data_IF_340607972429
#
_entry.id   IF_340607972429
#
_cell.length_a   1.000
_cell.length_b   1.000
_cell.length_c   1.000
_cell.angle_alpha   90.00
_cell.angle_beta   90.00
_cell.angle_gamma   90.00
#
_symmetry.space_group_name_H-M   'P 1'
#
loop_
_entity.id
_entity.type
_entity.pdbx_description
1 polymer ?
#
# COMPACT_ATOMS: atom_id res chain seq x y z
N UNK A 1 16.52 -11.98 20.80
CA UNK A 1 15.86 -11.04 22.39
C UNK A 1 16.69 -12.55 24.08
N UNK A 2 17.48 -12.27 24.34
CA UNK A 2 17.85 -13.32 25.69
C UNK A 2 16.44 -13.55 26.06
N UNK A 3 15.08 -13.19 26.52
CA UNK A 3 14.12 -13.29 27.16
C UNK A 3 12.66 -13.82 26.34
N UNK A 4 12.98 -13.42 24.83
CA UNK A 4 11.99 -13.51 24.08
C UNK A 4 12.18 -14.53 22.71
N UNK A 5 12.02 -15.83 22.82
CA UNK A 5 12.23 -16.78 21.57
C UNK A 5 11.07 -17.04 20.36
N UNK A 6 11.74 -16.72 19.16
CA UNK A 6 10.93 -16.55 17.99
C UNK A 6 11.25 -15.04 17.41
N UNK A 7 11.50 -13.91 18.46
CA UNK A 7 11.35 -12.58 18.10
C UNK A 7 12.98 -11.98 17.79
N UNK A 8 13.39 -11.26 16.63
CA UNK A 8 14.11 -11.18 15.83
C UNK A 8 14.40 -9.42 15.73
N UNK A 9 15.09 -8.78 16.67
CA UNK A 9 15.39 -7.24 16.02
C UNK A 9 16.57 -6.98 14.92
N UNK A 10 16.37 -5.97 14.23
CA UNK A 10 17.18 -5.66 12.78
C UNK A 10 17.33 -4.53 13.32
N UNK A 11 18.36 -4.01 12.73
CA UNK A 11 18.94 -2.32 12.22
C UNK A 11 18.21 -1.67 11.48
N UNK A 12 17.58 -1.01 11.38
CA UNK A 12 16.10 -0.28 10.92
C UNK A 12 16.86 0.16 9.20
N UNK A 13 17.50 0.55 9.58
CA UNK A 13 18.60 1.28 7.87
C UNK A 13 19.45 0.07 7.08
N UNK A 14 19.74 -1.10 7.87
CA UNK A 14 20.13 -1.87 7.33
C UNK A 14 18.99 -2.71 5.89
N UNK A 15 17.90 -3.20 7.17
CA UNK A 15 16.46 -3.82 7.12
C UNK A 15 16.07 -3.18 6.13
N UNK A 16 16.02 -1.81 5.76
CA UNK A 16 15.18 -0.94 4.61
C UNK A 16 16.09 -1.21 3.37
N UNK A 17 17.18 -0.70 3.03
CA UNK A 17 18.59 -0.38 2.31
C UNK A 17 18.55 -1.84 1.53
N UNK A 18 18.34 -3.10 2.81
CA UNK A 18 18.57 -4.35 2.06
C UNK A 18 16.89 -4.75 1.38
N UNK A 19 16.14 -4.22 1.85
CA UNK A 19 14.70 -4.61 1.13
C UNK A 19 15.03 -3.85 0.01
N UNK A 20 15.11 -2.27 0.06
CA UNK A 20 15.48 -1.13 -1.67
C UNK A 20 16.19 -1.91 -2.61
N UNK A 21 16.87 -2.73 -1.83
CA UNK A 21 18.56 -3.45 -3.38
C UNK A 21 17.85 -4.69 -3.77
N UNK A 22 17.26 -5.68 -2.68
CA UNK A 22 17.02 -6.80 -2.93
C UNK A 22 16.04 -6.55 -4.15
N UNK A 23 14.78 -5.66 -4.04
CA UNK A 23 13.70 -4.99 -5.18
C UNK A 23 14.45 -4.81 -6.30
N UNK A 24 14.70 -4.02 -6.51
CA UNK A 24 16.03 -3.42 -7.44
C UNK A 24 16.45 -4.48 -8.55
N UNK A 25 17.52 -5.07 -7.61
CA UNK A 25 17.84 -6.82 -7.98
C UNK A 25 17.18 -7.62 -8.96
N UNK A 26 15.91 -7.58 -8.26
CA UNK A 26 14.77 -8.20 -8.88
C UNK A 26 13.89 -7.67 -9.92
N UNK A 27 14.43 -6.61 -10.52
CA UNK A 27 13.82 -6.01 -11.57
C UNK A 27 13.07 -4.55 -11.39
N UNK A 28 12.72 -4.36 -10.22
CA UNK A 28 11.88 -3.72 -9.77
C UNK A 28 12.49 -2.19 -10.42
N UNK A 29 11.69 -1.17 -10.48
CA UNK A 29 12.04 0.34 -10.51
C UNK A 29 11.59 1.41 -9.68
N UNK A 30 11.97 1.97 -9.02
CA UNK A 30 11.99 2.75 -7.76
C UNK A 30 12.16 4.39 -8.18
N UNK A 31 11.49 4.98 -8.42
CA UNK A 31 10.71 6.02 -8.23
C UNK A 31 10.78 7.13 -7.31
N UNK A 32 11.73 7.74 -6.28
CA UNK A 32 11.61 8.69 -5.49
C UNK A 32 11.25 10.22 -5.73
N UNK A 33 10.87 11.09 -4.39
CA UNK A 33 10.39 12.02 -5.00
C UNK A 33 9.53 12.84 -6.04
N UNK A 34 8.89 11.62 -5.94
CA UNK A 34 7.35 11.24 -6.70
C UNK A 34 6.47 11.26 -5.75
N UNK A 35 4.93 11.95 -6.19
CA UNK A 35 3.74 11.92 -5.45
C UNK A 35 2.50 11.52 -6.82
N UNK A 36 1.66 11.04 -5.72
CA UNK A 36 0.52 10.76 -6.46
C UNK A 36 -0.22 11.45 -5.97
N UNK A 37 -0.74 12.04 -7.49
CA UNK A 37 -1.98 13.29 -7.54
C UNK A 37 -3.47 12.78 -7.10
N UNK A 38 -3.55 11.54 -8.40
CA UNK A 38 -4.76 11.44 -9.15
C UNK A 38 -4.83 9.56 -9.75
N UNK A 39 -5.33 9.21 -9.89
CA UNK A 39 -5.85 7.63 -10.88
C UNK A 39 -6.29 8.17 -12.20
N UNK A 40 -5.33 6.75 -12.68
CA UNK A 40 -5.95 6.50 -14.37
C UNK A 40 -7.00 6.21 -13.98
N UNK A 41 -8.36 6.06 -14.10
CA UNK A 41 -9.68 5.50 -14.21
C UNK A 41 -10.42 5.20 -16.07
N UNK A 42 -10.98 4.45 -16.06
CA UNK A 42 -10.81 3.39 -17.59
C UNK A 42 -11.70 2.23 -17.36
N UNK A 43 -13.09 2.45 -18.19
CA UNK A 43 -13.66 1.00 -17.64
C UNK A 43 -14.15 0.25 -16.68
N UNK A 44 -14.39 1.42 -15.90
CA UNK A 44 -14.69 1.15 -14.02
C UNK A 44 -13.63 0.30 -13.51
N UNK A 45 -12.22 0.75 -14.10
CA UNK A 45 -11.23 0.01 -13.30
C UNK A 45 -10.09 1.21 -12.83
N UNK A 46 -9.51 1.08 -12.08
CA UNK A 46 -7.91 1.55 -12.06
C UNK A 46 -7.22 0.59 -12.71
N UNK A 47 -6.62 1.85 -13.87
CA UNK A 47 -5.39 1.40 -15.01
C UNK A 47 -4.44 2.59 -14.82
N UNK A 48 -3.98 3.11 -13.48
CA UNK A 48 -2.73 3.74 -13.41
C UNK A 48 -2.58 4.62 -12.30
N UNK A 49 -1.64 5.83 -12.30
CA UNK A 49 -1.35 6.61 -11.99
C UNK A 49 -1.29 7.55 -12.32
N UNK A 50 -1.86 8.99 -11.47
CA UNK A 50 -1.18 10.49 -12.33
C UNK A 50 -0.14 11.21 -10.97
N UNK A 51 0.76 11.57 -11.37
CA UNK A 51 2.14 11.50 -11.18
C UNK A 51 2.78 12.38 -11.16
N UNK A 52 3.30 13.32 -9.88
CA UNK A 52 3.87 14.57 -10.04
C UNK A 52 5.31 14.82 -9.40
N UNK A 53 6.08 15.77 -9.56
CA UNK A 53 7.33 15.36 -8.58
C UNK A 53 7.19 16.60 -7.39
N UNK A 54 7.77 15.59 -6.45
CA UNK A 54 6.70 16.04 -4.30
C UNK A 54 7.33 17.38 -4.96
N UNK A 55 8.34 18.13 -5.17
CA UNK A 55 8.55 19.75 -5.05
C UNK A 55 7.58 20.45 -5.64
N UNK A 56 7.03 20.20 -6.66
CA UNK A 56 5.90 20.98 -7.33
C UNK A 56 4.76 21.00 -7.03
N UNK A 57 4.38 20.01 -6.31
CA UNK A 57 2.77 19.49 -5.22
C UNK A 57 3.05 20.60 -4.17
N UNK A 58 4.33 19.99 -3.26
CA UNK A 58 5.64 21.50 -2.15
C UNK A 58 4.82 22.08 -2.46
N UNK A 59 5.13 23.17 -3.24
CA UNK A 59 5.67 24.87 -3.63
C UNK A 59 4.62 24.85 -4.36
N UNK A 60 3.46 24.12 -4.47
CA UNK A 60 1.91 24.96 -5.37
C UNK A 60 2.17 25.31 -6.66
N UNK A 61 3.73 24.99 -7.31
CA UNK A 61 3.59 25.01 -8.89
C UNK A 61 2.59 24.68 -9.92
N UNK A 62 2.24 25.30 -10.50
CA UNK A 62 0.98 25.31 -12.03
C UNK A 62 1.85 24.55 -12.71
N UNK A 63 2.37 23.04 -12.74
CA UNK A 63 3.08 22.01 -13.68
C UNK A 63 1.99 20.95 -13.35
N UNK A 64 1.90 21.00 -14.67
CA UNK A 64 0.44 19.52 -15.19
C UNK A 64 1.44 18.05 -15.08
N UNK A 65 0.52 17.43 -14.10
CA UNK A 65 0.82 16.07 -13.80
C UNK A 65 1.49 15.00 -15.50
N UNK A 66 2.52 14.02 -14.57
CA UNK A 66 2.59 12.95 -15.88
C UNK A 66 1.17 11.41 -15.55
N UNK A 67 1.56 10.58 -16.45
CA UNK A 67 0.57 9.17 -16.02
C UNK A 67 1.63 8.29 -16.18
N UNK A 68 1.20 7.31 -15.39
CA UNK A 68 1.83 6.01 -15.20
C UNK A 68 0.71 4.91 -15.48
N UNK A 69 0.92 4.00 -16.58
CA UNK A 69 -0.24 3.08 -16.84
C UNK A 69 0.20 1.78 -16.32
N UNK A 70 -1.16 1.32 -16.10
CA UNK A 70 -0.24 -0.10 -15.06
C UNK A 70 -1.58 -1.44 -15.06
N UNK A 71 -1.22 -2.43 -15.38
CA UNK A 71 -2.43 -3.55 -15.13
C UNK A 71 -2.98 -3.30 -13.54
N UNK A 72 -2.80 -3.06 -12.76
CA UNK A 72 -3.53 -2.91 -11.41
C UNK A 72 -2.02 -1.79 -10.47
N UNK A 73 -2.71 -1.72 -9.14
CA UNK A 73 -2.14 -0.54 -8.55
C UNK A 73 -2.27 -1.00 -7.35
N UNK A 74 -0.99 -1.07 -6.25
CA UNK A 74 -1.02 -1.75 -5.21
C UNK A 74 -0.77 -0.32 -4.24
N UNK A 75 -1.96 0.05 -3.27
CA UNK A 75 -1.48 0.92 -2.50
C UNK A 75 -1.37 0.53 -0.88
N UNK A 76 0.39 0.87 -1.30
CA UNK A 76 1.16 0.22 0.10
C UNK A 76 1.69 1.56 0.54
N UNK A 77 0.76 2.92 0.78
CA UNK A 77 1.23 3.75 1.72
C UNK A 77 1.03 4.76 2.95
N UNK A 78 0.43 2.95 3.35
CA UNK A 78 0.77 3.18 4.94
C UNK A 78 -0.61 3.23 5.38
N UNK A 79 -0.66 4.42 6.88
CA UNK A 79 -1.55 4.12 7.60
C UNK A 79 -3.02 5.40 6.68
N UNK A 80 -2.03 5.83 5.86
CA UNK A 80 -2.81 7.36 5.15
C UNK A 80 -3.74 6.54 4.39
N UNK A 81 -3.71 5.26 3.84
CA UNK A 81 -4.19 4.95 2.47
C UNK A 81 -4.77 5.85 1.05
N UNK A 82 -3.85 6.59 0.60
CA UNK A 82 -4.06 7.95 -0.04
C UNK A 82 -4.42 7.63 -1.40
N UNK A 83 -4.06 6.27 -1.67
CA UNK A 83 -4.86 6.04 -3.00
C UNK A 83 -6.23 5.65 -2.96
N UNK A 84 -6.53 4.66 -2.07
CA UNK A 84 -7.85 4.33 -1.51
C UNK A 84 -8.59 5.61 -1.20
N UNK A 85 -8.25 6.47 -1.10
CA UNK A 85 -8.80 7.80 0.00
C UNK A 85 -9.55 8.35 -1.53
N UNK A 86 -8.25 8.90 -2.78
CA UNK A 86 -8.18 9.17 -3.57
C UNK A 86 -9.41 8.47 -4.53
N UNK A 87 -9.10 7.22 -4.84
CA UNK A 87 -10.53 6.38 -5.09
C UNK A 87 -11.69 6.79 -4.72
N UNK A 88 -12.08 6.84 -3.39
CA UNK A 88 -13.51 6.84 -2.88
C UNK A 88 -14.04 8.17 -2.80
N UNK A 89 -12.89 9.08 -2.75
CA UNK A 89 -13.10 10.37 -2.87
C UNK A 89 -13.42 11.30 -4.09
N UNK A 90 -12.36 11.23 -4.90
CA UNK A 90 -12.61 11.68 -6.60
C UNK A 90 -13.61 11.03 -7.87
N UNK A 91 -12.91 9.81 -7.71
CA UNK A 91 -13.38 8.32 -8.40
C UNK A 91 -14.77 7.85 -8.07
N UNK A 92 -15.40 8.40 -6.92
CA UNK A 92 -16.72 7.96 -5.89
C UNK A 92 -16.57 6.27 -6.20
N UNK A 93 -15.73 5.74 -6.03
CA UNK A 93 -15.83 4.13 -5.90
C UNK A 93 -15.88 3.78 -5.19
N UNK A 94 -16.96 2.41 -5.07
CA UNK A 94 -17.31 2.11 -3.42
C UNK A 94 -16.18 0.80 -3.50
N UNK A 95 -15.46 0.67 -2.11
CA UNK A 95 -14.65 -0.55 -2.33
C UNK A 95 -15.71 -1.63 -1.69
N UNK A 96 -14.62 -2.52 -1.99
CA UNK A 96 -15.03 -3.93 -1.16
C UNK A 96 -14.46 -3.97 0.23
N UNK A 97 -15.63 -3.07 1.13
CA UNK A 97 -15.74 -3.31 2.02
C UNK A 97 -17.34 -3.14 3.00
N UNK A 98 -17.20 -3.72 4.27
CA UNK A 98 -18.84 -3.25 4.77
C UNK A 98 -19.44 -1.83 4.64
N UNK A 99 -18.55 -0.67 4.45
CA UNK A 99 -18.90 0.49 4.35
C UNK A 99 -19.18 0.80 2.88
N UNK A 100 -18.36 -0.01 2.27
CA UNK A 100 -17.96 0.92 0.56
C UNK A 100 -17.23 1.93 0.11
N UNK A 101 -16.38 1.81 1.49
CA UNK A 101 -15.27 2.91 1.77
C UNK A 101 -14.56 2.72 2.60
N UNK A 102 -13.15 3.79 3.70
CA UNK A 102 -12.84 3.50 4.22
C UNK A 102 -12.81 3.59 5.72
N UNK A 103 -12.91 2.60 6.39
CA UNK A 103 -13.55 2.45 8.26
C UNK A 103 -12.18 3.12 9.01
N UNK A 104 -11.33 2.73 8.44
CA UNK A 104 -10.13 3.84 9.68
C UNK A 104 -9.88 2.50 10.63
N UNK A 105 -8.17 2.88 10.86
CA UNK A 105 -7.77 1.95 12.07
C UNK A 105 -8.06 2.35 13.11
N UNK A 106 -7.94 0.65 14.03
CA UNK A 106 -8.28 1.40 15.15
C UNK A 106 -6.78 1.50 16.36
N UNK A 107 -6.58 1.96 17.18
CA UNK A 107 -5.40 1.91 18.34
C UNK A 107 -4.55 0.84 18.72
N UNK A 108 -4.00 0.71 19.41
CA UNK A 108 -2.78 -0.87 19.35
C UNK A 108 -3.51 -1.75 19.55
N UNK A 109 -3.33 -3.30 19.21
CA UNK A 109 -3.77 -4.46 19.71
C UNK A 109 -2.68 -5.18 18.72
N UNK A 110 -1.42 -5.27 19.15
CA UNK A 110 0.04 -6.08 18.49
C UNK A 110 -0.70 -6.98 17.64
N UNK A 111 -0.74 -8.41 18.90
CA UNK A 111 -1.32 -9.50 17.67
C UNK A 111 -2.31 -9.27 16.92
N UNK A 112 -3.88 -8.58 17.14
CA UNK A 112 -4.26 -8.62 16.21
C UNK A 112 -4.21 -7.75 14.82
N UNK A 113 -3.13 -6.47 15.21
CA UNK A 113 -2.82 -5.62 13.96
C UNK A 113 -1.66 -6.46 13.56
N UNK A 114 -0.89 -7.26 13.68
CA UNK A 114 -0.10 -8.32 12.71
C UNK A 114 -0.75 -9.23 11.70
N UNK A 115 -1.67 -9.74 12.76
CA UNK A 115 -2.47 -11.15 11.40
C UNK A 115 -3.52 -10.02 10.68
N UNK A 116 -4.58 -9.61 11.62
CA UNK A 116 -5.55 -8.38 10.53
C UNK A 116 -4.27 -7.66 8.57
N UNK A 117 -3.42 -7.40 9.24
CA UNK A 117 -2.83 -7.01 8.26
C UNK A 117 -2.62 -7.90 7.06
N UNK A 118 -2.43 -8.89 7.61
CA UNK A 118 -2.42 -9.76 6.30
C UNK A 118 -3.76 -10.54 5.86
N UNK A 119 -4.43 -10.49 6.47
CA UNK A 119 -5.74 -10.78 6.53
C UNK A 119 -6.56 -9.44 5.66
N UNK A 120 -6.36 -8.46 5.68
CA UNK A 120 -6.99 -7.49 4.91
C UNK A 120 -6.26 -7.47 3.61
N UNK A 121 -4.89 -8.07 3.46
CA UNK A 121 -4.46 -7.45 1.65
C UNK A 121 -5.16 -8.67 1.24
N UNK A 122 -5.91 -7.06 0.10
CA UNK A 122 -6.55 -8.33 -0.94
C UNK A 122 -6.81 -6.71 -2.51
N UNK A 123 -7.68 -7.39 -3.46
CA UNK A 123 -7.93 -6.07 -3.96
C UNK A 123 -9.41 -5.53 -3.74
N UNK A 124 -9.47 -4.60 -3.42
CA UNK A 124 -10.60 -3.59 -3.18
C UNK A 124 -11.36 -2.86 -3.93
N UNK A 125 -11.02 -2.91 -5.86
CA UNK A 125 -11.62 -2.55 -6.40
C UNK A 125 -10.62 -3.15 -7.68
N UNK A 126 -11.56 -3.65 -8.88
CA UNK A 126 -10.70 -4.06 -9.86
C UNK A 126 -9.79 -2.79 -10.39
N UNK A 127 -8.89 -3.48 -10.11
CA UNK A 127 -7.17 -3.13 -10.53
C UNK A 127 -6.69 -2.43 -9.25
N UNK A 128 -7.00 -2.42 -8.27
CA UNK A 128 -6.93 -1.42 -7.35
C UNK A 128 -6.55 -2.60 -5.71
N UNK A 129 -5.28 -2.84 -5.48
CA UNK A 129 -5.23 -3.50 -4.29
C UNK A 129 -4.49 -3.17 -3.08
N UNK A 130 -4.85 -3.59 -1.43
CA UNK A 130 -3.71 -2.69 -0.58
C UNK A 130 -3.04 -3.52 -0.09
N UNK A 131 -1.75 -3.28 0.75
CA UNK A 131 -1.48 -3.99 1.44
C UNK A 131 -0.49 -3.12 2.79
N UNK A 132 -0.33 -4.11 3.75
CA UNK A 132 0.69 -3.20 5.04
C UNK A 132 -0.44 -2.66 5.55
N UNK A 133 -0.35 -1.43 5.98
CA UNK A 133 -0.93 -0.75 7.28
C UNK A 133 -2.07 0.15 6.42
N UNK A 134 -2.49 0.10 4.65
CA UNK A 134 -3.31 0.45 4.06
C UNK A 134 -4.35 0.19 3.75
N UNK A 135 -4.20 -1.21 4.23
CA UNK A 135 -4.88 -2.54 3.90
C UNK A 135 -5.51 -2.68 5.06
N UNK A 136 -4.95 -2.21 6.67
CA UNK A 136 -4.95 -2.36 7.50
C UNK A 136 -6.38 -1.40 8.12
N UNK A 137 -5.99 -0.05 7.71
CA UNK A 137 -6.85 0.91 7.70
C UNK A 137 -8.58 0.44 7.11
N UNK A 138 -8.12 0.66 5.51
CA UNK A 138 -9.62 0.56 5.04
C UNK A 138 -10.91 -0.63 5.78
N UNK A 139 -10.02 -1.83 6.50
CA UNK A 139 -10.66 -2.78 6.78
C UNK A 139 -10.82 -2.26 8.42
N UNK A 140 -10.91 -1.43 8.72
CA UNK A 140 -10.78 -0.90 10.53
C UNK A 140 -9.92 -2.37 11.55
N UNK A 141 -8.69 -2.56 10.95
CA UNK A 141 -8.04 -3.66 11.47
C UNK A 141 -7.29 -2.30 12.73
N UNK A 142 -7.07 -3.32 13.95
CA UNK A 142 -5.51 -2.78 14.93
C UNK A 142 -4.29 -2.29 13.98
N UNK A 143 -3.78 -0.99 14.52
CA UNK A 143 -1.90 -1.14 14.31
C UNK A 143 -1.17 -2.11 15.54
N UNK A 144 -0.14 -2.29 14.98
CA UNK A 144 0.65 -3.40 15.89
C UNK A 144 1.84 -2.22 16.05
N UNK A 145 2.43 -1.53 16.05
CA UNK A 145 3.27 -0.62 16.68
C UNK A 145 4.84 -1.37 15.76
N UNK A 146 5.77 -1.27 16.58
CA UNK A 146 7.72 -1.33 15.79
C UNK A 146 7.68 -2.77 15.97
N UNK A 147 6.58 -3.57 15.30
CA UNK A 147 7.08 -5.25 14.57
C UNK A 147 6.72 -5.04 13.07
N UNK A 148 7.09 -6.03 12.52
CA UNK A 148 6.96 -5.79 10.83
C UNK A 148 6.62 -6.87 10.14
N UNK A 149 6.30 -8.24 10.78
CA UNK A 149 6.17 -9.60 10.74
C UNK A 149 4.67 -9.60 9.45
N UNK A 150 4.20 -8.97 9.93
CA UNK A 150 2.43 -8.71 9.07
C UNK A 150 2.74 -7.66 8.02
N UNK A 151 3.66 -7.54 8.07
CA UNK A 151 3.99 -5.69 6.98
C UNK A 151 4.64 -7.04 6.16
N UNK A 152 5.68 -7.56 6.25
CA UNK A 152 6.24 -8.30 5.49
C UNK A 152 5.28 -9.49 4.69
N UNK A 153 4.61 -10.30 5.02
CA UNK A 153 3.84 -11.13 4.93
C UNK A 153 2.51 -10.84 4.20
N UNK A 154 2.65 -9.68 4.42
CA UNK A 154 1.29 -8.53 3.82
C UNK A 154 1.37 -8.31 2.23
N UNK A 155 3.32 -7.72 2.20
CA UNK A 155 3.92 -7.35 0.84
C UNK A 155 3.75 -9.07 0.03
N UNK A 156 3.87 -10.05 0.72
CA UNK A 156 4.04 -11.61 0.23
C UNK A 156 2.64 -11.58 -0.09
N UNK A 157 1.94 -11.70 0.22
CA UNK A 157 0.66 -12.06 -0.07
C UNK A 157 0.15 -11.21 -1.06
N UNK A 158 0.27 -9.91 -0.94
CA UNK A 158 -0.31 -9.09 -2.20
C UNK A 158 0.27 -9.34 -4.04
N UNK A 159 1.85 -9.73 -3.11
CA UNK A 159 2.54 -10.24 -4.66
C UNK A 159 2.15 -11.47 -5.20
N UNK A 160 1.64 -12.88 -4.15
CA UNK A 160 1.00 -14.12 -4.82
C UNK A 160 -0.64 -13.38 -5.64
N UNK A 161 -1.47 -12.92 -4.91
CA UNK A 161 -2.77 -12.23 -5.26
C UNK A 161 -2.33 -11.79 -6.54
N UNK A 162 -1.90 -11.04 -7.15
CA UNK A 162 -1.26 -10.14 -8.22
C UNK A 162 -0.62 -10.94 -9.31
N UNK A 163 0.47 -11.50 -8.53
CA UNK A 163 0.78 -12.53 -9.85
C UNK A 163 -0.47 -13.75 -10.47
N UNK A 164 -1.41 -14.41 -9.16
CA UNK A 164 -2.42 -15.14 -9.57
C UNK A 164 -3.27 -14.57 -10.52
N UNK A 165 -3.62 -13.54 -10.26
CA UNK A 165 -4.64 -12.14 -11.26
C UNK A 165 -4.01 -12.51 -12.33
N UNK A 166 -2.91 -12.39 -13.09
CA UNK A 166 -2.28 -12.02 -14.07
C UNK A 166 -1.36 -13.41 -14.33
N UNK A 167 -1.62 -14.26 -14.33
CA UNK A 167 -0.66 -15.44 -14.51
C UNK A 167 0.51 -15.76 -14.51
N UNK A 168 1.24 -15.06 -13.77
CA UNK A 168 3.04 -14.80 -13.64
C UNK A 168 3.07 -15.80 -12.36
#
# INVERSE_FOLDING_TARGET
LEDAPGYHTLDSVAMASGLIFGAMRAGAKIFNSVSVEDLVFKDEKVNGLVINWTPVERLGMHVDPLTVIAECVLDGTGHPSEILHLATEKAKIKLDTPTGGIIGEKPMWVESGEASTVENTREYYPGLFACGMSANNVMGGYRMGPIFGGMLMSGRKAARLIAEKFGK
#
